data_IF_236885570057
#
_entry.id   IF_236885570057
#
_cell.length_a   1.000
_cell.length_b   1.000
_cell.length_c   1.000
_cell.angle_alpha   90.00
_cell.angle_beta   90.00
_cell.angle_gamma   90.00
#
_symmetry.space_group_name_H-M   'P 1'
#
loop_
_entity.id
_entity.type
_entity.pdbx_description
1 polymer ?
#
# COMPACT_ATOMS: atom_id res chain seq x y z
N UNK A 1 -10.48 -2.11 16.92
CA UNK A 1 -9.79 -0.65 15.75
C UNK A 1 -10.24 -1.01 14.63
N UNK A 2 -10.97 -0.13 13.72
CA UNK A 2 -11.35 -0.26 13.07
C UNK A 2 -10.36 0.38 11.85
N UNK A 3 -9.84 0.35 10.59
CA UNK A 3 -9.27 0.19 9.59
C UNK A 3 -10.22 1.33 8.48
N UNK A 4 -10.07 2.37 8.16
CA UNK A 4 -11.18 2.88 7.25
C UNK A 4 -10.38 3.44 5.72
N UNK A 5 -10.94 3.72 4.62
CA UNK A 5 -10.86 3.85 3.32
C UNK A 5 -11.24 5.48 3.44
N UNK A 6 -10.65 6.60 3.18
CA UNK A 6 -11.33 7.88 2.90
C UNK A 6 -11.02 8.62 1.89
N UNK A 7 -12.28 8.58 1.24
CA UNK A 7 -12.39 9.59 0.13
C UNK A 7 -13.75 10.11 -0.08
N UNK A 8 -14.52 11.38 -0.44
CA UNK A 8 -15.11 11.77 -0.12
C UNK A 8 -16.11 11.61 -1.60
N UNK A 9 -16.90 10.47 -1.27
CA UNK A 9 -17.55 10.03 -2.50
C UNK A 9 -18.64 10.64 -3.54
N UNK A 10 -18.90 12.05 -2.84
CA UNK A 10 -20.40 12.67 -3.05
C UNK A 10 -19.46 13.80 -3.75
N UNK A 11 -18.24 14.14 -3.98
CA UNK A 11 -17.79 15.42 -4.43
C UNK A 11 -17.28 14.18 -5.71
N UNK A 12 -16.81 13.21 -5.41
CA UNK A 12 -16.03 12.68 -6.34
C UNK A 12 -17.25 11.88 -7.52
N UNK A 13 -17.98 11.85 -7.53
CA UNK A 13 -19.09 11.59 -8.22
C UNK A 13 -20.08 12.58 -9.24
N UNK A 14 -19.78 14.19 -8.53
CA UNK A 14 -20.16 14.93 -9.23
C UNK A 14 -19.07 15.13 -10.20
N UNK A 15 -17.81 15.18 -9.56
CA UNK A 15 -16.28 15.24 -10.91
C UNK A 15 -16.68 14.42 -11.93
N UNK A 16 -17.09 12.72 -11.80
CA UNK A 16 -16.91 12.16 -12.31
C UNK A 16 -18.24 12.66 -13.55
N UNK A 17 -19.46 13.32 -13.26
CA UNK A 17 -20.19 13.39 -14.10
C UNK A 17 -19.38 14.79 -15.17
N UNK A 18 -18.96 15.60 -14.41
CA UNK A 18 -18.61 17.07 -15.38
C UNK A 18 -17.27 16.31 -16.11
N UNK A 19 -16.54 15.42 -15.26
CA UNK A 19 -15.92 14.72 -16.50
C UNK A 19 -16.15 14.27 -17.72
N UNK A 20 -17.30 13.58 -17.68
CA UNK A 20 -18.30 12.51 -18.65
C UNK A 20 -19.21 13.39 -19.64
N UNK A 21 -19.23 14.72 -19.25
CA UNK A 21 -20.27 16.00 -19.94
C UNK A 21 -19.42 16.70 -20.50
N UNK A 22 -17.75 17.06 -20.49
CA UNK A 22 -16.80 16.96 -20.74
C UNK A 22 -15.95 16.42 -22.01
N UNK A 23 -16.92 15.22 -22.30
CA UNK A 23 -15.85 14.33 -23.09
C UNK A 23 -14.57 13.66 -22.73
N UNK A 24 -14.09 13.55 -21.29
CA UNK A 24 -13.18 13.02 -21.11
C UNK A 24 -13.84 11.36 -20.32
N UNK A 25 -14.99 11.21 -20.68
CA UNK A 25 -15.51 10.09 -20.00
C UNK A 25 -14.43 8.91 -20.24
N UNK A 26 -13.97 8.39 -21.43
CA UNK A 26 -12.83 7.46 -21.77
C UNK A 26 -11.59 7.88 -21.47
N UNK A 27 -10.94 8.35 -21.01
CA UNK A 27 -9.70 8.92 -20.49
C UNK A 27 -8.78 8.59 -19.33
N UNK A 28 -8.13 7.63 -18.99
CA UNK A 28 -7.68 7.22 -17.99
C UNK A 28 -7.31 8.54 -16.61
N UNK A 29 -6.82 9.77 -17.34
CA UNK A 29 -6.71 10.41 -16.61
C UNK A 29 -7.53 11.31 -16.05
N UNK A 30 -8.97 10.95 -16.27
CA UNK A 30 -10.20 11.25 -15.57
C UNK A 30 -10.08 10.82 -14.34
N UNK A 31 -9.41 9.61 -14.23
CA UNK A 31 -9.75 8.88 -13.15
C UNK A 31 -9.01 9.91 -11.70
N UNK A 32 -7.87 9.97 -11.79
CA UNK A 32 -6.84 10.68 -10.91
C UNK A 32 -7.47 12.36 -11.12
N UNK A 33 -7.75 13.24 -11.89
CA UNK A 33 -8.98 14.18 -11.81
C UNK A 33 -10.25 14.16 -11.43
N UNK A 34 -10.75 13.20 -11.32
CA UNK A 34 -11.86 13.12 -10.38
C UNK A 34 -11.58 13.12 -8.73
N UNK A 35 -10.40 12.49 -8.47
CA UNK A 35 -10.16 12.45 -6.96
C UNK A 35 -9.20 12.99 -6.09
N UNK A 36 -9.45 14.35 -6.35
CA UNK A 36 -7.79 14.93 -5.79
C UNK A 36 -7.34 14.91 -4.23
N UNK A 37 -6.21 14.92 -3.59
CA UNK A 37 -5.83 14.91 -2.61
C UNK A 37 -6.71 15.67 -1.73
N UNK A 38 -6.98 16.79 -1.49
CA UNK A 38 -7.97 17.23 -1.10
C UNK A 38 -9.32 16.97 -0.37
N UNK A 39 -9.57 15.29 -1.49
CA UNK A 39 -11.65 14.75 -1.04
C UNK A 39 -10.84 13.76 -0.01
N UNK A 40 -9.78 12.86 -0.38
CA UNK A 40 -9.19 12.07 0.80
C UNK A 40 -8.79 13.07 2.55
N UNK A 41 -8.09 13.98 2.28
CA UNK A 41 -8.13 14.92 3.33
C UNK A 41 -8.97 15.53 3.90
N UNK A 42 -10.02 15.91 3.39
CA UNK A 42 -11.39 15.64 3.92
C UNK A 42 -11.98 14.90 4.67
N UNK A 43 -11.80 13.56 3.86
CA UNK A 43 -12.66 12.55 4.41
C UNK A 43 -12.04 12.06 5.28
N UNK A 44 -10.48 11.95 5.70
CA UNK A 44 -9.79 11.69 6.88
C UNK A 44 -10.33 13.01 7.82
N UNK A 45 -10.36 13.80 7.67
CA UNK A 45 -10.71 15.13 8.87
C UNK A 45 -12.22 14.62 8.83
N UNK A 46 -13.05 14.66 8.90
CA UNK A 46 -14.38 14.12 8.90
C UNK A 46 -14.41 13.04 9.92
N UNK A 47 -13.96 11.83 9.05
CA UNK A 47 -13.81 10.26 10.17
C UNK A 47 -13.12 10.60 11.49
N UNK A 48 -11.83 11.48 11.37
CA UNK A 48 -11.05 11.80 12.62
C UNK A 48 -12.00 12.62 13.88
N UNK A 49 -13.20 13.09 13.27
CA UNK A 49 -14.25 13.72 14.50
C UNK A 49 -15.35 12.92 14.54
N UNK A 50 -15.43 12.14 13.60
CA UNK A 50 -16.64 11.02 14.15
C UNK A 50 -15.66 10.09 14.98
N UNK A 51 -14.74 9.81 14.89
CA UNK A 51 -13.95 8.53 15.85
C UNK A 51 -13.90 9.46 17.45
N UNK A 52 -13.37 11.12 17.22
CA UNK A 52 -13.14 12.23 18.83
C UNK A 52 -14.52 11.75 19.41
N UNK A 53 -15.74 11.69 18.36
CA UNK A 53 -17.16 11.56 19.38
C UNK A 53 -17.53 10.53 19.78
N UNK A 54 -16.84 9.25 19.22
CA UNK A 54 -17.05 7.77 19.37
C UNK A 54 -15.99 7.39 20.68
N UNK A 55 -14.81 8.32 21.36
CA UNK A 55 -13.61 8.07 21.89
C UNK A 55 -13.16 6.69 21.11
N UNK A 56 -13.07 6.32 19.71
CA UNK A 56 -12.40 5.31 19.12
C UNK A 56 -11.08 5.41 18.43
N UNK A 57 -10.04 4.67 18.82
CA UNK A 57 -8.91 4.48 18.14
C UNK A 57 -9.49 3.75 16.49
N UNK A 58 -8.64 4.76 15.47
CA UNK A 58 -8.78 4.33 14.00
C UNK A 58 -7.29 4.21 13.32
N UNK A 59 -7.38 3.36 12.40
CA UNK A 59 -6.36 3.19 10.94
C UNK A 59 -6.85 4.39 9.97
N UNK A 60 -6.21 4.85 9.41
CA UNK A 60 -6.58 5.05 8.09
C UNK A 60 -5.51 4.39 7.35
N UNK A 61 -6.34 3.76 6.52
CA UNK A 61 -5.74 2.71 5.72
C UNK A 61 -5.39 3.52 4.31
N UNK A 62 -3.95 2.74 3.65
CA UNK A 62 -3.46 3.50 2.42
C UNK A 62 -3.71 4.85 2.38
N UNK A 63 -2.93 5.87 3.31
CA UNK A 63 -2.58 7.00 2.61
C UNK A 63 -2.04 7.27 1.86
N UNK A 64 -2.14 8.46 0.93
CA UNK A 64 -1.43 8.76 -0.20
C UNK A 64 -1.12 10.03 0.04
N UNK A 65 -1.41 11.41 0.77
CA UNK A 65 -0.53 12.48 0.42
C UNK A 65 -0.59 12.75 2.36
N UNK A 66 0.27 14.58 1.61
CA UNK A 66 0.74 15.41 2.82
C UNK A 66 -0.76 16.00 3.24
N UNK A 67 -1.51 16.39 2.83
CA UNK A 67 -2.39 16.98 3.39
C UNK A 67 -3.19 16.12 4.63
N UNK A 68 -3.60 14.67 3.89
CA UNK A 68 -4.18 13.49 5.20
C UNK A 68 -3.20 13.43 6.45
N UNK A 69 -2.11 13.64 6.20
CA UNK A 69 -0.96 13.15 7.11
C UNK A 69 -0.97 14.54 8.36
N UNK A 70 -1.12 15.70 7.44
CA UNK A 70 -1.52 17.27 8.19
C UNK A 70 -2.63 17.37 8.93
N UNK A 71 -4.12 16.46 8.97
CA UNK A 71 -5.23 16.40 9.32
C UNK A 71 -5.00 15.41 10.84
N UNK A 72 -4.19 14.45 10.29
CA UNK A 72 -4.19 12.65 11.57
C UNK A 72 -3.20 13.65 12.23
N UNK A 73 -2.59 14.71 11.93
CA UNK A 73 -1.47 14.98 13.07
C UNK A 73 -1.89 16.16 14.07
N UNK A 74 -3.21 16.99 13.31
CA UNK A 74 -4.21 17.88 13.91
C UNK A 74 -4.67 16.91 14.92
N UNK A 75 -5.25 15.83 14.82
CA UNK A 75 -5.92 14.71 15.53
C UNK A 75 -5.30 13.92 16.93
N UNK A 76 -3.84 13.58 16.45
CA UNK A 76 -2.80 13.33 17.55
C UNK A 76 -2.87 14.25 18.12
N UNK A 77 -2.54 15.64 17.96
CA UNK A 77 -2.27 16.78 18.69
C UNK A 77 -3.47 17.47 20.20
N UNK A 78 -5.19 16.66 19.21
CA UNK A 78 -6.05 16.68 20.78
C UNK A 78 -5.99 15.80 20.88
N UNK A 79 -5.01 14.70 21.39
CA UNK A 79 -5.16 13.75 21.99
C UNK A 79 -5.67 12.20 21.59
N UNK A 80 -6.13 12.26 20.54
CA UNK A 80 -7.02 11.12 19.42
C UNK A 80 -5.85 9.65 19.11
N UNK A 81 -6.07 8.63 19.42
CA UNK A 81 -5.35 7.47 19.12
C UNK A 81 -5.57 6.99 17.27
N UNK A 82 -4.77 7.88 16.71
CA UNK A 82 -4.93 7.35 14.82
C UNK A 82 -3.42 6.65 15.02
N UNK A 83 -3.61 5.97 14.15
CA UNK A 83 -2.76 4.78 13.07
C UNK A 83 -2.92 4.77 11.44
N UNK A 84 -1.67 5.37 11.12
CA UNK A 84 -1.48 5.74 9.77
C UNK A 84 -0.82 4.07 8.99
N UNK A 85 -1.49 3.99 7.96
CA UNK A 85 -0.83 2.93 6.98
C UNK A 85 -0.86 3.35 5.63
N UNK A 86 0.22 3.38 4.50
CA UNK A 86 0.55 3.81 3.00
C UNK A 86 0.91 2.51 2.18
N UNK A 87 0.98 2.66 1.29
CA UNK A 87 1.12 1.19 0.25
C UNK A 87 2.75 1.50 -0.66
N UNK A 88 3.23 0.21 -1.09
CA UNK A 88 4.70 0.70 -1.84
C UNK A 88 4.34 1.24 -3.31
N UNK A 89 2.92 1.35 -3.79
CA UNK A 89 2.63 2.08 -5.49
C UNK A 89 2.60 3.55 -4.83
N UNK A 90 2.23 4.13 -3.82
CA UNK A 90 2.69 5.17 -3.27
C UNK A 90 4.01 6.21 -2.58
N UNK A 91 4.73 4.86 -2.81
CA UNK A 91 6.45 5.03 -2.12
C UNK A 91 7.07 4.93 -3.27
N UNK A 92 7.03 4.36 -4.71
CA UNK A 92 7.55 3.95 -5.51
C UNK A 92 7.15 4.50 -6.84
N UNK A 93 6.33 4.82 -6.78
CA UNK A 93 5.50 5.50 -7.78
C UNK A 93 5.12 7.04 -8.33
N UNK A 94 4.55 7.41 -9.26
CA UNK A 94 4.33 8.95 -9.49
C UNK A 94 2.98 9.38 -10.16
N UNK A 95 2.47 10.07 -10.39
CA UNK A 95 1.21 10.08 -11.34
C UNK A 95 1.46 9.92 -12.96
N UNK A 96 2.66 10.21 -13.17
CA UNK A 96 3.13 10.49 -14.34
C UNK A 96 2.48 8.85 -15.33
N UNK A 97 2.42 8.16 -14.46
CA UNK A 97 1.82 6.39 -14.76
C UNK A 97 0.27 6.79 -15.05
N UNK A 98 -0.42 7.85 -15.30
CA UNK A 98 -2.14 7.71 -15.71
C UNK A 98 -1.48 8.70 -17.14
N UNK A 99 -0.13 8.66 -17.60
CA UNK A 99 -0.40 10.24 -18.74
C UNK A 99 0.74 9.02 -19.89
N UNK A 100 0.64 7.74 -19.85
CA UNK A 100 0.96 6.93 -21.10
C UNK A 100 0.19 7.04 -22.04
N UNK A 101 1.25 7.02 -23.05
CA UNK A 101 0.01 7.26 -24.60
C UNK A 101 -0.40 5.84 -25.03
N UNK A 102 -0.11 4.80 -24.23
CA UNK A 102 -0.95 3.58 -24.58
C UNK A 102 -1.85 3.75 -23.62
N UNK A 103 -3.12 3.58 -23.69
CA UNK A 103 -4.44 3.68 -22.81
C UNK A 103 -4.42 2.60 -21.58
N UNK A 104 -4.14 0.91 -22.08
CA UNK A 104 -4.08 -0.27 -21.43
C UNK A 104 -2.79 -0.14 -20.38
N UNK A 105 -1.61 1.01 -20.42
CA UNK A 105 -0.39 1.00 -19.80
C UNK A 105 -1.04 1.99 -18.77
N UNK A 106 -2.02 2.83 -18.92
CA UNK A 106 -1.95 3.45 -17.79
C UNK A 106 -3.57 3.14 -17.17
N UNK A 107 -3.90 2.19 -17.66
CA UNK A 107 -5.63 1.07 -16.97
C UNK A 107 -4.71 0.20 -16.01
N UNK A 108 -3.55 -0.01 -16.20
CA UNK A 108 -3.18 -0.73 -15.49
C UNK A 108 -2.49 -0.76 -13.85
N UNK A 109 -2.26 1.21 -13.82
CA UNK A 109 -2.70 1.72 -12.04
C UNK A 109 -3.77 2.01 -11.75
N UNK A 110 -5.10 1.98 -12.47
CA UNK A 110 -6.13 2.50 -11.83
C UNK A 110 -5.85 1.74 -10.41
N UNK A 111 -6.45 2.74 -9.38
CA UNK A 111 -6.59 2.50 -7.95
C UNK A 111 -7.18 3.44 -7.35
N UNK A 112 -7.58 3.28 -6.02
CA UNK A 112 -8.60 3.83 -5.12
C UNK A 112 -7.97 3.77 -3.75
N UNK A 113 -7.25 4.87 -3.03
CA UNK A 113 -6.87 6.56 -3.90
C UNK A 113 -6.00 6.13 -5.12
N UNK A 114 -5.92 7.25 -5.77
CA UNK A 114 -4.80 7.18 -6.87
C UNK A 114 -3.57 7.44 -6.25
N UNK A 115 -2.63 6.89 -6.88
CA UNK A 115 -1.36 6.87 -6.93
C UNK A 115 -1.38 8.96 -7.41
N UNK A 116 -0.38 9.42 -6.68
CA UNK A 116 0.11 10.80 -6.47
C UNK A 116 1.64 11.48 -7.09
N UNK A 117 1.20 12.78 -7.16
CA UNK A 117 2.92 13.76 -7.76
C UNK A 117 3.63 13.25 -6.81
N UNK A 118 5.13 13.26 -7.10
CA UNK A 118 6.46 13.05 -5.95
C UNK A 118 6.15 13.17 -5.35
N UNK A 119 6.06 15.24 -4.89
CA UNK A 119 5.62 15.42 -3.19
C UNK A 119 5.16 15.01 -2.62
N UNK A 120 3.89 14.37 -2.54
CA UNK A 120 3.07 13.53 -1.85
C UNK A 120 4.01 12.13 -1.51
N UNK A 121 4.87 11.61 -2.15
CA UNK A 121 5.64 10.54 -1.85
C UNK A 121 6.46 10.65 -1.19
N UNK A 122 7.07 11.45 -0.96
CA UNK A 122 8.33 12.80 -0.67
C UNK A 122 7.78 12.69 0.82
N UNK A 123 6.14 13.27 1.07
CA UNK A 123 5.68 13.56 1.73
C UNK A 123 5.87 12.12 2.82
N UNK A 124 5.22 11.54 2.37
CA UNK A 124 4.61 9.55 2.80
C UNK A 124 6.34 9.28 3.54
N UNK A 125 7.50 9.35 2.70
CA UNK A 125 8.88 8.74 3.49
C UNK A 125 9.45 9.35 4.60
N UNK A 126 9.12 10.78 4.87
CA UNK A 126 9.05 11.92 5.84
C UNK A 126 8.47 11.39 6.95
N UNK A 127 7.15 10.96 6.67
CA UNK A 127 5.91 10.24 7.45
C UNK A 127 6.42 8.88 8.27
N UNK A 128 6.85 8.41 7.59
CA UNK A 128 7.85 6.30 8.12
C UNK A 128 9.06 7.15 8.93
N UNK A 129 9.73 7.78 8.05
CA UNK A 129 11.11 8.59 9.00
C UNK A 129 10.63 9.22 10.38
N UNK A 130 9.89 9.46 10.95
CA UNK A 130 9.33 10.38 11.82
C UNK A 130 8.37 9.05 12.61
N UNK A 131 8.18 8.42 12.00
CA UNK A 131 7.10 7.45 13.07
C UNK A 131 5.41 7.69 13.08
N UNK A 132 5.24 8.85 11.73
CA UNK A 132 4.02 9.26 11.85
C UNK A 132 2.76 8.50 10.87
N UNK A 133 3.79 7.65 9.94
CA UNK A 133 3.33 6.51 9.41
C UNK A 133 3.54 5.15 10.11
N UNK A 134 2.70 4.31 10.31
CA UNK A 134 3.62 2.72 11.22
C UNK A 134 3.59 1.43 10.24
N UNK A 135 2.73 1.61 9.47
CA UNK A 135 2.55 0.27 8.59
C UNK A 135 3.03 0.67 7.18
N UNK A 136 3.28 -0.34 6.20
CA UNK A 136 3.02 -0.19 4.99
C UNK A 136 2.24 -1.69 4.41
N UNK A 137 1.43 -1.58 4.03
CA UNK A 137 0.46 -2.80 3.40
C UNK A 137 0.43 -2.67 1.88
N UNK A 138 -0.45 -3.87 1.74
CA UNK A 138 -0.45 -3.51 0.08
C UNK A 138 -1.44 -2.99 -0.63
N UNK A 139 -2.90 -3.24 -0.14
CA UNK A 139 -4.19 -3.20 -0.42
C UNK A 139 -4.49 -4.14 -1.62
N UNK A 140 -3.98 -5.42 -1.71
CA UNK A 140 -3.98 -6.08 -2.93
C UNK A 140 -4.69 -6.40 -3.41
N UNK A 141 -5.71 -6.02 -4.54
CA UNK A 141 -6.87 -6.18 -5.48
C UNK A 141 -6.58 -6.68 -6.69
N UNK A 142 -6.20 -7.85 -6.76
CA UNK A 142 -5.67 -7.88 -8.11
C UNK A 142 -6.99 -8.16 -8.96
N UNK A 143 -7.02 -7.51 -10.53
CA UNK A 143 -7.49 -7.76 -11.57
C UNK A 143 -6.77 -7.80 -12.68
N UNK A 144 -7.06 -8.89 -13.64
CA UNK A 144 -6.38 -9.26 -14.77
C UNK A 144 -5.97 -8.33 -16.08
N UNK A 145 -5.69 -7.98 -16.56
CA UNK A 145 -5.59 -6.76 -18.18
C UNK A 145 -6.89 -6.94 -18.63
N UNK A 146 -7.49 -7.79 -18.79
CA UNK A 146 -9.17 -7.96 -19.78
C UNK A 146 -9.63 -7.13 -18.39
N UNK A 147 -9.63 -7.27 -17.55
CA UNK A 147 -10.67 -6.88 -16.54
C UNK A 147 -10.36 -5.18 -16.73
N UNK A 148 -9.35 -4.78 -16.37
CA UNK A 148 -8.99 -3.67 -16.64
C UNK A 148 -9.23 -2.70 -17.78
N UNK A 149 -9.42 -3.36 -18.97
CA UNK A 149 -9.82 -2.72 -20.65
C UNK A 149 -11.17 -2.76 -20.49
N UNK A 150 -12.13 -3.62 -19.50
CA UNK A 150 -13.17 -2.79 -19.77
C UNK A 150 -13.82 -1.62 -19.52
N UNK A 151 -13.19 -0.78 -19.02
CA UNK A 151 -12.87 0.44 -19.01
C UNK A 151 -12.97 1.53 -20.50
N UNK A 152 -12.55 1.45 -21.34
CA UNK A 152 -12.01 1.91 -22.33
C UNK A 152 -13.13 2.53 -23.00
N UNK A 153 -14.49 2.54 -22.55
CA UNK A 153 -15.32 3.64 -23.16
C UNK A 153 -15.72 4.57 -21.83
N UNK A 154 -15.60 3.98 -20.33
CA UNK A 154 -15.63 4.60 -19.37
C UNK A 154 -15.11 4.46 -18.30
N UNK A 155 -14.17 5.21 -18.32
CA UNK A 155 -12.73 5.21 -17.12
C UNK A 155 -13.43 4.91 -15.73
N UNK A 156 -14.50 4.99 -15.07
CA UNK A 156 -15.18 4.82 -13.74
C UNK A 156 -16.03 3.35 -13.93
N UNK A 157 -15.51 2.70 -15.13
CA UNK A 157 -15.99 1.03 -15.15
C UNK A 157 -14.60 0.00 -15.14
N UNK A 158 -13.23 0.49 -15.34
CA UNK A 158 -12.10 0.43 -14.95
C UNK A 158 -11.81 -0.39 -13.21
N UNK A 159 -11.66 -1.14 -13.01
CA UNK A 159 -11.74 -1.83 -11.75
C UNK A 159 -10.59 -1.63 -11.39
N UNK A 160 -10.93 -0.77 -9.80
CA UNK A 160 -9.73 0.29 -8.79
C UNK A 160 -8.91 -1.11 -8.43
N UNK A 161 -7.92 -1.38 -7.94
CA UNK A 161 -6.71 -2.25 -7.67
C UNK A 161 -5.64 -2.34 -8.40
N UNK A 162 -4.77 -3.22 -7.84
CA UNK A 162 -3.49 -3.24 -7.70
C UNK A 162 -2.59 -4.80 -7.59
N UNK A 163 -1.99 -5.32 -8.07
CA UNK A 163 -1.53 -6.50 -7.45
C UNK A 163 -0.44 -5.86 -7.02
N UNK A 164 0.16 -6.41 -5.68
CA UNK A 164 1.22 -5.77 -4.59
C UNK A 164 2.03 -6.70 -3.54
N UNK A 165 1.16 -8.52 -3.40
CA UNK A 165 1.41 -8.74 -1.87
C UNK A 165 3.13 -9.58 -2.23
N UNK A 166 3.37 -9.95 -3.94
CA UNK A 166 4.80 -10.59 -4.12
C UNK A 166 5.66 -9.56 -3.88
N UNK A 167 5.63 -8.44 -4.17
CA UNK A 167 6.69 -7.32 -4.68
C UNK A 167 6.80 -6.63 -3.33
N UNK A 168 5.88 -6.63 -2.72
CA UNK A 168 6.03 -5.00 -1.58
C UNK A 168 7.44 -5.40 -0.53
N UNK A 169 7.95 -6.53 0.04
CA UNK A 169 9.31 -6.27 0.33
C UNK A 169 10.08 -5.69 -0.10
N UNK A 170 10.25 -6.12 -1.17
CA UNK A 170 11.90 -5.94 -2.37
C UNK A 170 11.84 -4.65 -3.17
N UNK A 171 10.37 -4.18 -2.94
CA UNK A 171 9.75 -2.92 -3.78
C UNK A 171 10.61 -2.08 -2.65
N UNK A 172 9.78 -2.02 -1.04
CA UNK A 172 9.97 -1.20 -0.46
C UNK A 172 11.51 -1.03 0.24
N UNK A 173 12.36 -2.24 0.23
CA UNK A 173 13.21 -2.19 0.90
C UNK A 173 14.31 -2.08 -0.43
N UNK A 174 14.18 -1.50 -1.78
CA UNK A 174 14.90 -1.23 -2.74
C UNK A 174 14.98 0.52 -2.76
N UNK A 175 13.75 0.64 -2.42
CA UNK A 175 13.63 2.61 -2.86
C UNK A 175 14.17 2.61 -1.10
N UNK A 176 13.48 2.53 -0.19
CA UNK A 176 14.33 2.59 1.18
C UNK A 176 15.74 2.32 1.36
N UNK A 177 16.05 1.82 1.01
CA UNK A 177 17.67 1.49 0.90
C UNK A 177 18.94 2.34 -0.10
N UNK A 178 18.33 2.33 -1.26
CA UNK A 178 19.08 2.81 -2.25
C UNK A 178 18.60 4.30 -2.22
N UNK A 179 17.82 5.09 -1.92
CA UNK A 179 17.75 6.54 -1.66
C UNK A 179 17.70 6.88 -0.71
N UNK A 180 18.54 6.03 1.02
CA UNK A 180 18.44 6.15 1.84
C UNK A 180 16.95 6.86 2.88
N UNK A 181 16.07 6.57 2.01
CA UNK A 181 14.75 6.90 2.66
C UNK A 181 14.32 6.81 4.29
N UNK A 182 14.56 5.64 4.33
CA UNK A 182 14.55 4.31 5.31
C UNK A 182 15.45 3.35 5.96
N UNK A 183 16.29 3.63 7.18
CA UNK A 183 17.21 2.77 7.89
C UNK A 183 16.37 1.11 7.94
N UNK A 184 17.09 0.20 7.56
CA UNK A 184 16.57 -1.35 7.52
C UNK A 184 15.96 -1.59 8.11
N UNK A 185 16.19 -1.05 10.04
CA UNK A 185 15.73 -1.45 11.13
C UNK A 185 13.80 -0.58 10.97
N UNK A 186 13.89 0.52 10.11
CA UNK A 186 12.36 1.10 10.17
C UNK A 186 11.70 0.36 9.12
N UNK A 187 12.33 -0.38 8.02
CA UNK A 187 11.66 -1.31 6.64
C UNK A 187 11.55 -2.36 7.84
N UNK A 188 11.86 -3.08 8.78
CA UNK A 188 11.61 -4.43 9.48
C UNK A 188 10.46 -3.77 10.36
N UNK A 189 10.61 -2.74 11.14
CA UNK A 189 9.30 -2.32 11.74
C UNK A 189 7.81 -1.79 10.90
N UNK A 190 8.20 -0.91 9.99
CA UNK A 190 6.96 -0.86 9.31
C UNK A 190 5.92 -1.83 8.34
N UNK A 191 6.93 -3.04 8.16
CA UNK A 191 6.88 -4.09 7.55
C UNK A 191 6.01 -5.78 8.70
N UNK A 192 6.75 -5.69 9.50
CA UNK A 192 6.48 -6.79 10.57
C UNK A 192 6.45 -6.52 12.13
N UNK A 193 7.15 -5.40 12.89
CA UNK A 193 7.04 -5.26 14.01
C UNK A 193 5.87 -4.08 14.18
N UNK A 194 5.45 -3.46 13.71
CA UNK A 194 4.08 -2.03 13.81
C UNK A 194 2.64 -3.27 13.30
N UNK A 195 3.09 -3.94 12.38
CA UNK A 195 2.04 -4.43 11.89
C UNK A 195 1.44 -5.71 13.19
N UNK A 196 2.24 -6.55 13.91
CA UNK A 196 2.17 -7.21 14.63
C UNK A 196 1.56 -6.48 15.82
N UNK A 197 2.11 -5.33 16.64
CA UNK A 197 1.73 -4.88 17.69
C UNK A 197 0.30 -4.57 17.40
N UNK A 198 0.06 -3.67 16.12
CA UNK A 198 -1.17 -2.88 15.70
C UNK A 198 -2.55 -3.69 15.87
N UNK A 199 -2.16 -5.05 15.37
CA UNK A 199 -3.33 -6.63 14.88
C UNK A 199 -2.94 -6.96 16.20
N UNK A 200 -2.43 -6.91 17.54
CA UNK A 200 -2.27 -7.70 18.77
C UNK A 200 -1.16 -9.02 18.49
N UNK A 201 -0.54 -9.40 17.55
CA UNK A 201 -0.01 -10.44 17.73
C UNK A 201 1.71 -10.62 17.82
N UNK A 202 1.64 -9.37 18.74
CA UNK A 202 3.30 -9.56 19.10
C UNK A 202 3.01 -9.80 20.63
N UNK A 203 4.39 -10.05 20.93
CA UNK A 203 5.01 -10.88 20.55
C UNK A 203 5.67 -12.34 19.79
N UNK A 204 4.10 -12.52 19.97
CA UNK A 204 4.61 -14.01 18.96
C UNK A 204 4.62 -14.06 17.24
N UNK A 205 4.21 -12.91 16.68
CA UNK A 205 5.12 -12.53 15.46
C UNK A 205 5.72 -11.16 15.51
N UNK A 206 6.24 -10.54 14.80
CA UNK A 206 7.30 -9.51 13.96
C UNK A 206 8.28 -9.29 15.32
N UNK A 207 8.80 -10.11 15.66
CA UNK A 207 10.19 -10.11 16.58
C UNK A 207 10.80 -11.15 16.29
N UNK A 208 12.27 -11.48 16.32
CA UNK A 208 12.86 -12.35 16.46
C UNK A 208 13.67 -12.51 18.10
N UNK A 209 12.73 -13.29 18.36
CA UNK A 209 13.14 -13.85 19.86
C UNK A 209 12.91 -14.90 20.31
N UNK A 210 13.12 -15.57 21.52
CA UNK A 210 12.86 -16.72 22.24
C UNK A 210 11.28 -16.82 22.41
N UNK A 211 10.56 -18.17 22.17
CA UNK A 211 9.71 -17.76 21.89
C UNK A 211 8.54 -17.44 21.54
N UNK A 212 9.03 -16.89 20.11
CA UNK A 212 7.98 -16.36 19.04
C UNK A 212 8.46 -16.80 17.95
N UNK A 213 7.44 -17.24 17.50
CA UNK A 213 7.33 -18.02 16.17
C UNK A 213 8.25 -17.73 15.02
N UNK A 214 9.17 -18.84 14.99
CA UNK A 214 10.23 -18.41 13.56
C UNK A 214 9.60 -18.46 12.22
N UNK A 215 8.89 -17.25 12.31
CA UNK A 215 8.65 -16.61 10.55
C UNK A 215 9.48 -15.79 10.25
N UNK A 216 10.58 -15.80 9.24
CA UNK A 216 11.73 -15.64 8.93
C UNK A 216 12.08 -15.17 7.71
N UNK A 217 12.27 -14.49 7.03
CA UNK A 217 12.61 -14.10 5.85
C UNK A 217 14.34 -13.85 5.66
N UNK A 218 14.59 -14.33 4.82
CA UNK A 218 15.99 -14.04 4.82
C UNK A 218 16.22 -13.36 3.30
N UNK A 219 16.54 -12.47 3.53
CA UNK A 219 17.02 -11.24 2.45
C UNK A 219 18.12 -11.19 1.36
N UNK A 220 19.22 -11.70 0.68
CA UNK A 220 19.95 -11.34 -0.15
C UNK A 220 20.34 -10.29 -0.63
N UNK A 221 21.31 -8.99 -0.08
CA UNK A 221 21.44 -7.66 -0.46
C UNK A 221 22.04 -7.86 -1.93
N UNK A 222 22.63 -8.83 -2.34
CA UNK A 222 23.20 -9.18 -3.52
C UNK A 222 22.43 -9.77 -4.87
N UNK A 223 20.86 -10.40 -4.44
CA UNK A 223 20.21 -11.23 -5.60
C UNK A 223 19.50 -10.18 -6.36
N UNK A 224 19.91 -9.03 -7.22
CA UNK A 224 19.05 -8.13 -7.74
C UNK A 224 18.63 -8.88 -8.92
N UNK A 225 17.51 -8.46 -9.40
CA UNK A 225 16.67 -9.07 -10.18
C UNK A 225 15.59 -7.86 -10.90
N UNK A 226 15.08 -7.78 -11.92
CA UNK A 226 13.89 -6.91 -12.87
C UNK A 226 12.22 -7.69 -12.38
N UNK A 227 11.72 -6.82 -12.10
CA UNK A 227 10.05 -7.46 -11.76
C UNK A 227 9.82 -7.20 -13.02
N UNK A 228 9.15 -8.67 -13.08
CA UNK A 228 8.26 -8.85 -14.16
C UNK A 228 6.84 -9.57 -13.73
N UNK A 229 5.54 -9.02 -14.77
CA UNK A 229 4.56 -9.65 -14.14
C UNK A 229 4.37 -10.98 -14.52
N UNK A 230 5.30 -11.61 -16.06
CA UNK A 230 4.82 -12.93 -16.57
C UNK A 230 5.57 -13.97 -15.53
N UNK A 231 6.02 -13.35 -14.34
CA UNK A 231 7.10 -14.40 -13.38
C UNK A 231 6.35 -14.39 -11.84
N UNK A 232 5.76 -13.51 -11.93
CA UNK A 232 4.47 -13.12 -10.74
C UNK A 232 3.63 -14.63 -10.77
N UNK A 233 3.43 -15.31 -9.65
CA UNK A 233 2.36 -16.55 -9.02
C UNK A 233 0.93 -15.66 -8.95
N UNK A 234 0.65 -14.20 -8.94
CA UNK A 234 -0.68 -13.69 -9.44
C UNK A 234 -1.20 -14.04 -10.23
N UNK A 235 -2.23 -14.09 -10.50
CA UNK A 235 -3.34 -14.46 -11.50
C UNK A 235 -3.62 -13.38 -12.55
N UNK A 236 -3.03 -12.05 -11.68
CA UNK A 236 -2.97 -11.06 -12.76
C UNK A 236 -2.56 -11.08 -13.72
N UNK A 237 -1.42 -11.61 -13.83
CA UNK A 237 -0.78 -11.28 -15.39
C UNK A 237 0.01 -10.18 -15.31
N UNK A 238 0.13 -9.02 -14.54
CA UNK A 238 1.39 -8.22 -14.70
C UNK A 238 1.33 -7.69 -13.13
N UNK A 239 2.34 -6.90 -13.00
CA UNK A 239 2.88 -6.34 -11.82
C UNK A 239 3.04 -4.36 -11.95
N UNK A 240 2.32 -3.42 -11.35
CA UNK A 240 2.54 -1.88 -11.37
C UNK A 240 4.11 -2.17 -10.84
N UNK A 241 4.67 -2.69 -11.07
CA UNK A 241 6.40 -2.35 -10.99
C UNK A 241 7.15 -3.15 -11.83
N UNK A 242 6.33 -3.47 -13.30
CA UNK A 242 7.02 -3.91 -14.73
C UNK A 242 8.50 -3.29 -15.03
N UNK A 243 9.42 -3.87 -15.11
CA UNK A 243 10.92 -3.37 -15.38
C UNK A 243 11.23 -2.74 -14.39
N UNK A 244 10.80 -2.80 -13.06
CA UNK A 244 11.51 -2.52 -11.54
C UNK A 244 12.94 -3.37 -11.09
N UNK A 245 14.47 -2.53 -11.33
CA UNK A 245 15.38 -3.56 -10.83
C UNK A 245 15.52 -3.33 -8.76
N UNK A 246 15.12 -4.52 -8.33
CA UNK A 246 15.14 -4.28 -7.06
C UNK A 246 16.70 -4.38 -6.58
N UNK A 247 17.27 -4.30 -5.37
CA UNK A 247 18.33 -4.29 -4.89
C UNK A 247 18.37 -5.73 -3.79
N UNK A 248 18.50 -6.25 -4.07
CA UNK A 248 18.85 -7.75 -3.49
C UNK A 248 17.15 -8.26 -3.75
N UNK A 249 17.05 -9.39 -3.18
CA UNK A 249 16.04 -10.28 -3.58
C UNK A 249 15.77 -11.20 -2.19
N UNK A 250 14.57 -11.51 -1.89
CA UNK A 250 14.31 -13.26 -0.62
C UNK A 250 15.11 -14.26 -1.43
N UNK A 251 15.76 -14.68 -0.61
CA UNK A 251 16.44 -15.78 -0.57
C UNK A 251 15.54 -17.08 0.04
N UNK A 252 15.43 -16.96 0.76
CA UNK A 252 14.41 -18.02 2.20
C UNK A 252 13.57 -17.29 2.77
N UNK A 253 12.35 -17.78 2.82
CA UNK A 253 11.28 -17.86 3.82
C UNK A 253 10.63 -19.13 4.59
N UNK A 254 10.86 -18.87 5.81
CA UNK A 254 10.69 -19.97 6.84
C UNK A 254 9.11 -19.34 7.81
N UNK A 255 8.50 -20.16 7.72
CA UNK A 255 6.82 -20.18 8.66
C UNK A 255 7.21 -21.30 9.90
N UNK A 256 6.91 -20.89 10.88
CA UNK A 256 6.95 -21.65 12.36
C UNK A 256 8.32 -22.57 12.14
N UNK A 257 9.65 -22.14 11.47
CA UNK A 257 10.98 -22.82 11.43
C UNK A 257 11.03 -23.67 10.51
N UNK A 258 9.71 -23.94 9.51
CA UNK A 258 9.90 -24.78 8.55
C UNK A 258 9.77 -23.71 6.75
N UNK A 259 11.13 -24.10 6.24
CA UNK A 259 11.20 -23.82 5.01
C UNK A 259 9.96 -23.92 4.20
N UNK A 260 9.78 -22.66 3.60
CA UNK A 260 8.85 -22.58 2.45
C UNK A 260 8.68 -22.12 1.33
N UNK A 261 10.01 -21.08 1.18
CA UNK A 261 10.52 -20.78 -0.05
C UNK A 261 12.01 -20.79 0.35
N UNK A 262 12.52 -21.48 -1.30
CA UNK A 262 14.38 -21.17 -1.50
C UNK A 262 14.47 -21.07 -2.80
N UNK A 263 15.02 -20.04 -3.36
CA UNK A 263 15.52 -19.32 -4.08
C UNK A 263 14.45 -18.49 -4.92
N UNK A 264 13.09 -18.23 -4.76
CA UNK A 264 12.01 -18.03 -5.28
C UNK A 264 11.09 -19.02 -5.58
N UNK A 265 11.54 -20.21 -5.16
CA UNK A 265 10.57 -21.35 -5.21
C UNK A 265 9.74 -21.88 -4.20
N UNK A 266 8.53 -21.62 -4.00
CA UNK A 266 7.76 -22.59 -3.15
C UNK A 266 7.85 -23.88 -3.09
N UNK A 267 8.68 -24.63 -1.80
CA UNK A 267 9.06 -25.68 -1.72
C UNK A 267 8.21 -26.48 -0.72
N UNK A 268 7.56 -25.35 0.72
CA UNK A 268 6.70 -25.63 1.16
C UNK A 268 5.88 -26.31 1.23
N UNK A 269 4.87 -27.06 2.14
CA UNK A 269 3.46 -27.65 2.36
C UNK A 269 2.13 -26.30 3.11
N UNK A 270 1.16 -26.92 2.82
CA UNK A 270 0.21 -26.01 3.64
C UNK A 270 0.56 -26.46 5.19
N UNK A 271 0.57 -24.47 5.54
CA UNK A 271 0.41 -24.53 7.16
C UNK A 271 0.05 -23.29 7.82
N UNK A 272 -0.44 -23.07 6.81
CA UNK A 272 -1.88 -21.82 7.17
C UNK A 272 -2.36 -22.22 8.97
N UNK A 273 -2.36 -21.14 9.98
CA UNK A 273 -3.63 -21.25 10.84
C UNK A 273 -4.20 -20.15 11.28
N UNK A 274 -5.03 -20.13 11.81
CA UNK A 274 -6.22 -19.05 12.22
C UNK A 274 -5.32 -18.33 13.94
N UNK A 275 -4.96 -16.64 13.40
CA UNK A 275 -3.91 -16.78 14.64
C UNK A 275 -5.59 -15.65 15.42
N UNK A 276 -5.85 -15.73 16.94
CA UNK A 276 -6.62 -15.09 17.86
C UNK A 276 -5.47 -13.97 17.86
N UNK A 277 -6.16 -12.65 17.68
CA UNK A 277 -5.58 -11.79 18.39
C UNK A 277 -5.66 -11.16 19.70
N UNK A 278 -4.86 -10.42 20.22
CA UNK A 278 -5.22 -9.86 21.18
C UNK A 278 -5.25 -8.85 21.28
N UNK A 279 -5.04 -7.76 21.94
CA UNK A 279 -4.79 -6.30 21.97
C UNK A 279 -3.93 -5.69 21.44
N UNK A 280 -4.12 -4.20 20.65
CA UNK A 280 -3.45 -3.52 20.09
C UNK A 280 -2.05 -3.03 21.01
N UNK A 281 -0.81 -3.31 21.00
CA UNK A 281 0.61 -2.84 21.47
C UNK A 281 1.23 -1.80 20.94
N UNK A 282 0.72 -1.15 19.62
CA UNK A 282 1.19 0.19 19.73
C UNK A 282 0.62 1.22 20.09
#
# INVERSE_FOLDING_TARGET
IAGVHCENAGVIDARIAELKASGLGADVVSHPISRPDYLEAEAVSRLLRIAQAADAPVIIVHTTNRASLDEIAAARRRGQTVYVETCPQYLALDDGVYYDANWSMAARYVCAPPIRAEENQRALWRGLRRGEIQTISTDHCSFTLAQKDMGRDDFTKIPGGLPGVETRGEVVYTVAINENKLSLGGVCRALSENPAKLYGLYPRKGVIAAGSDADIVVYDPGASHVLHGADMLSKAGYTPFEGFRTNGGVSKVYLRGQLQVDGGKVVGGKMGEYLKRGKCAL
#
